data_IF_788509466323
#
_entry.id   IF_788509466323
#
_cell.length_a   1.000
_cell.length_b   1.000
_cell.length_c   1.000
_cell.angle_alpha   90.00
_cell.angle_beta   90.00
_cell.angle_gamma   90.00
#
_symmetry.space_group_name_H-M   'P 1'
#
loop_
_entity.id
_entity.type
_entity.pdbx_description
1 polymer ?
#
# COMPACT_ATOMS: atom_id res chain seq x y z
N UNK A 1 -8.96 -33.16 -14.27
CA UNK A 1 -10.28 -32.14 -13.37
C UNK A 1 -9.34 -31.04 -13.06
N UNK A 2 -9.48 -29.73 -13.37
CA UNK A 2 -9.03 -28.45 -13.11
C UNK A 2 -8.31 -28.02 -11.81
N UNK A 3 -6.96 -28.20 -11.51
CA UNK A 3 -6.53 -27.48 -10.23
C UNK A 3 -7.06 -25.71 -10.58
N UNK A 4 -8.23 -25.41 -10.36
CA UNK A 4 -8.73 -23.88 -9.76
C UNK A 4 -7.48 -23.08 -9.24
N UNK A 5 -6.60 -22.56 -10.36
CA UNK A 5 -5.58 -21.33 -9.39
C UNK A 5 -6.42 -20.43 -8.81
N UNK A 6 -6.47 -20.75 -7.62
CA UNK A 6 -7.04 -19.14 -6.97
C UNK A 6 -6.42 -17.69 -7.05
N UNK A 7 -6.50 -17.59 -8.26
CA UNK A 7 -6.35 -16.44 -8.27
C UNK A 7 -7.18 -14.83 -7.96
N UNK A 8 -6.72 -14.31 -6.88
CA UNK A 8 -6.75 -13.05 -5.95
C UNK A 8 -6.54 -11.80 -7.15
N UNK A 9 -7.88 -11.46 -7.80
CA UNK A 9 -8.10 -10.05 -8.35
C UNK A 9 -8.50 -8.95 -7.66
N UNK A 10 -8.21 -8.06 -7.31
CA UNK A 10 -8.47 -6.94 -6.78
C UNK A 10 -7.93 -5.49 -7.63
N UNK A 11 -9.50 -4.54 -7.46
CA UNK A 11 -8.79 -3.14 -8.24
C UNK A 11 -8.53 -2.32 -7.22
N UNK A 12 -6.89 -1.58 -7.22
CA UNK A 12 -6.41 -0.24 -6.54
C UNK A 12 -7.25 0.73 -7.39
N UNK A 13 -7.70 1.47 -6.59
CA UNK A 13 -7.71 2.98 -7.21
C UNK A 13 -7.28 3.81 -5.80
N UNK A 14 -6.12 4.54 -6.55
CA UNK A 14 -5.34 5.45 -5.99
C UNK A 14 -5.98 7.06 -6.03
N UNK A 15 -6.17 7.77 -5.72
CA UNK A 15 -6.77 9.32 -5.91
C UNK A 15 -5.27 10.10 -6.42
N UNK A 16 -5.58 10.73 -7.56
CA UNK A 16 -4.73 11.11 -8.47
C UNK A 16 -3.67 12.48 -6.98
N UNK A 17 -4.68 13.15 -6.49
CA UNK A 17 -4.16 13.67 -5.36
C UNK A 17 -2.94 13.50 -4.20
N UNK A 18 -3.05 12.04 -3.61
CA UNK A 18 -1.88 10.97 -3.45
C UNK A 18 -0.49 11.20 -4.08
N UNK A 19 -0.96 11.01 -5.43
CA UNK A 19 0.75 11.07 -5.96
C UNK A 19 1.02 12.48 -5.87
N UNK A 20 0.28 13.66 -5.99
CA UNK A 20 0.81 15.28 -6.14
C UNK A 20 1.50 15.40 -5.18
N UNK A 21 0.20 14.97 -3.69
CA UNK A 21 1.09 15.79 -2.35
C UNK A 21 2.44 15.25 -2.17
N UNK A 22 2.77 13.65 -2.70
CA UNK A 22 3.86 13.21 -2.54
C UNK A 22 4.85 13.70 -1.88
N UNK A 23 5.42 15.03 -2.60
CA UNK A 23 6.57 15.51 -2.27
C UNK A 23 6.40 16.33 -1.42
N UNK A 24 5.04 16.75 -0.91
CA UNK A 24 4.94 17.77 -0.17
C UNK A 24 5.31 17.01 1.33
N UNK A 25 4.55 15.80 1.66
CA UNK A 25 4.24 14.36 2.70
C UNK A 25 6.02 14.52 2.73
N UNK A 26 6.60 13.92 1.69
CA UNK A 26 8.15 13.50 1.75
C UNK A 26 8.94 14.53 2.60
N UNK A 27 8.60 15.90 2.46
CA UNK A 27 9.43 17.17 2.89
C UNK A 27 8.74 17.15 4.44
N UNK A 28 7.55 17.09 4.61
CA UNK A 28 6.67 17.12 6.39
C UNK A 28 7.64 16.01 6.90
N UNK A 29 7.93 14.31 6.77
CA UNK A 29 8.62 13.79 7.15
C UNK A 29 9.89 13.71 7.55
N UNK A 30 10.40 14.33 6.42
CA UNK A 30 12.02 14.64 6.69
C UNK A 30 12.75 16.34 7.19
N UNK A 31 11.23 16.85 7.75
CA UNK A 31 11.48 18.30 8.61
C UNK A 31 12.17 18.07 9.72
N UNK A 32 12.96 18.52 10.50
CA UNK A 32 13.97 18.35 11.47
C UNK A 32 14.38 16.75 11.82
N UNK A 33 14.72 16.30 10.71
CA UNK A 33 15.24 14.85 10.66
C UNK A 33 16.28 14.78 10.56
N UNK A 34 17.25 14.61 11.92
CA UNK A 34 18.43 14.19 11.66
C UNK A 34 19.07 13.27 11.19
N UNK A 35 20.31 12.63 10.28
CA UNK A 35 20.80 11.95 9.40
C UNK A 35 20.45 11.65 8.23
N UNK A 36 20.49 10.57 7.33
CA UNK A 36 20.02 10.60 5.86
C UNK A 36 18.45 10.81 6.22
N UNK A 37 18.06 11.78 5.04
CA UNK A 37 16.66 11.88 4.80
C UNK A 37 16.03 10.87 4.09
N UNK A 38 14.63 10.47 4.23
CA UNK A 38 13.77 9.65 3.84
C UNK A 38 13.63 9.87 2.27
N UNK A 39 13.61 8.97 1.46
CA UNK A 39 13.08 9.04 0.09
C UNK A 39 12.04 8.97 -0.09
N UNK A 40 11.25 7.55 0.94
CA UNK A 40 9.63 7.61 0.70
C UNK A 40 8.85 8.02 1.87
N UNK A 41 8.56 8.63 1.36
CA UNK A 41 6.80 9.37 3.00
C UNK A 41 6.18 8.26 3.20
N UNK A 42 5.85 8.57 4.79
CA UNK A 42 5.34 7.46 6.04
C UNK A 42 3.72 7.35 5.41
N UNK A 43 3.02 8.40 4.49
CA UNK A 43 1.93 8.01 3.76
C UNK A 43 2.09 6.84 2.76
N UNK A 44 3.21 7.21 1.78
CA UNK A 44 3.49 5.95 0.83
C UNK A 44 4.02 4.34 1.30
N UNK A 45 4.71 4.83 2.59
CA UNK A 45 5.01 3.09 3.42
C UNK A 45 3.71 3.05 4.10
N UNK A 46 2.85 3.12 3.84
CA UNK A 46 1.41 3.16 5.30
C UNK A 46 0.88 2.48 3.38
N UNK A 47 0.25 2.97 2.66
CA UNK A 47 -0.13 2.51 0.92
C UNK A 47 0.40 1.00 1.23
N UNK A 48 1.70 0.89 1.37
CA UNK A 48 2.28 -0.39 0.45
C UNK A 48 2.21 -1.23 1.40
N UNK A 49 2.07 -0.90 3.41
CA UNK A 49 1.74 -1.74 3.89
C UNK A 49 0.59 -2.29 4.15
N UNK A 50 -0.69 -1.54 3.09
CA UNK A 50 -2.02 -2.11 3.54
C UNK A 50 -1.80 -2.99 2.52
N UNK A 51 -1.62 -2.71 1.29
CA UNK A 51 -1.16 -3.64 0.23
C UNK A 51 -0.82 -5.02 0.98
N UNK A 52 1.00 -4.53 0.91
CA UNK A 52 0.78 -6.21 1.65
C UNK A 52 -0.19 -6.83 2.60
N UNK A 53 -0.69 -6.34 3.04
CA UNK A 53 -1.20 -6.96 4.11
C UNK A 53 -2.55 -7.60 3.69
N UNK A 54 -3.46 -6.85 2.48
CA UNK A 54 -4.41 -7.05 1.87
C UNK A 54 -4.12 -8.43 1.20
N UNK A 55 -3.14 -8.74 0.38
CA UNK A 55 -2.52 -9.44 -0.50
C UNK A 55 -1.87 -10.73 0.09
N UNK A 56 -1.57 -10.38 1.36
CA UNK A 56 -0.42 -11.56 1.98
C UNK A 56 1.01 -11.56 1.33
N UNK A 57 1.65 -10.17 0.48
CA UNK A 57 2.66 -10.32 -0.06
C UNK A 57 3.97 -10.39 0.33
N UNK A 58 4.81 -11.18 0.47
CA UNK A 58 6.09 -11.19 0.98
C UNK A 58 6.92 -9.94 0.30
N UNK A 59 7.76 -9.42 1.50
CA UNK A 59 8.42 -8.18 0.99
C UNK A 59 8.76 -7.88 -0.08
N UNK A 60 9.57 -9.02 -0.88
CA UNK A 60 10.04 -9.12 -2.11
C UNK A 60 8.96 -8.71 -3.35
N UNK A 61 8.38 -9.51 -3.19
CA UNK A 61 6.70 -8.87 -3.62
C UNK A 61 6.41 -8.10 -4.26
N UNK A 62 6.52 -7.16 -2.76
CA UNK A 62 6.26 -5.65 -2.42
C UNK A 62 7.19 -4.83 -2.98
N UNK A 63 8.05 -5.56 -2.67
CA UNK A 63 9.38 -4.36 -3.96
C UNK A 63 9.10 -4.34 -5.17
N UNK A 64 8.64 -5.48 -5.97
CA UNK A 64 8.55 -5.68 -7.29
C UNK A 64 6.97 -5.00 -7.74
N UNK A 65 5.85 -5.35 -6.68
CA UNK A 65 5.13 -3.81 -6.73
C UNK A 65 5.20 -2.86 -6.90
N UNK A 66 6.02 -2.18 -5.92
CA UNK A 66 6.45 -1.01 -5.45
C UNK A 66 6.78 -0.61 -6.59
N UNK A 67 7.84 -1.50 -7.76
CA UNK A 67 8.92 -0.95 -8.94
C UNK A 67 7.75 -0.62 -9.54
N UNK A 68 6.55 -1.66 -9.97
CA UNK A 68 5.88 -1.24 -11.26
C UNK A 68 4.44 -0.33 -10.60
N UNK A 69 4.62 -0.24 -9.48
CA UNK A 69 4.00 1.32 -9.19
C UNK A 69 4.56 2.28 -9.38
N UNK A 70 5.60 2.64 -9.49
CA UNK A 70 7.21 3.50 -9.74
C UNK A 70 6.43 3.74 -10.98
N UNK A 71 6.29 2.90 -12.20
CA UNK A 71 6.42 3.43 -13.36
C UNK A 71 5.54 3.78 -13.88
N UNK A 72 4.39 3.58 -13.12
CA UNK A 72 2.63 4.23 -13.66
C UNK A 72 2.62 5.62 -13.01
N UNK A 73 3.47 5.81 -11.79
CA UNK A 73 3.02 7.26 -10.91
C UNK A 73 4.31 8.01 -11.11
N UNK A 74 5.19 7.58 -11.64
CA UNK A 74 6.72 8.38 -11.10
C UNK A 74 7.06 8.63 -9.84
N UNK A 75 6.15 8.11 -8.85
CA UNK A 75 6.81 7.63 -7.71
C UNK A 75 7.87 7.09 -7.34
N UNK A 76 9.25 7.51 -6.41
CA UNK A 76 10.62 6.66 -5.81
C UNK A 76 9.96 5.23 -5.31
N UNK A 77 10.40 3.73 -5.66
CA UNK A 77 10.45 2.46 -5.23
C UNK A 77 11.40 2.56 -4.09
N UNK A 78 11.22 1.47 -2.76
CA UNK A 78 12.02 0.94 -2.07
C UNK A 78 12.46 -0.62 -2.37
N UNK A 79 14.12 -0.59 -1.76
CA UNK A 79 14.53 -2.35 -1.64
C UNK A 79 13.41 -2.91 -0.42
N UNK A 80 13.27 -3.90 -0.55
CA UNK A 80 12.69 -5.10 0.55
C UNK A 80 13.17 -4.89 1.55
N UNK A 81 14.10 -4.80 1.55
CA UNK A 81 14.72 -4.17 3.22
C UNK A 81 14.02 -2.95 3.85
N UNK A 82 14.34 -1.95 3.13
CA UNK A 82 14.20 -0.85 3.38
C UNK A 82 12.48 -0.31 3.72
N UNK A 83 11.58 -0.96 2.54
CA UNK A 83 10.38 -1.57 3.37
C UNK A 83 10.17 -2.34 4.31
N UNK A 84 10.57 -3.74 4.43
CA UNK A 84 10.22 -3.98 5.87
C UNK A 84 10.38 -3.42 6.90
N UNK A 85 11.83 -2.20 7.15
CA UNK A 85 12.10 -1.99 8.57
C UNK A 85 11.46 -0.56 8.43
N UNK A 86 10.93 0.15 7.40
CA UNK A 86 9.85 1.18 7.42
C UNK A 86 8.46 0.09 8.05
N UNK A 87 8.17 -0.42 7.63
CA UNK A 87 6.29 -0.70 7.73
C UNK A 87 6.66 -1.45 9.01
N UNK A 88 7.22 -2.57 9.60
CA UNK A 88 7.60 -3.05 11.20
C UNK A 88 7.61 -1.46 11.91
N UNK A 89 8.07 -0.37 11.56
CA UNK A 89 7.96 0.74 12.40
C UNK A 89 6.92 1.53 12.74
N UNK A 90 6.26 1.49 11.28
CA UNK A 90 5.33 2.60 11.10
C UNK A 90 4.35 1.94 12.08
N UNK A 91 3.50 2.90 12.53
CA UNK A 91 2.03 2.72 13.29
C UNK A 91 0.94 2.24 12.21
N UNK A 92 0.85 1.19 11.83
CA UNK A 92 -0.17 0.98 11.11
C UNK A 92 -1.46 1.10 11.62
N UNK A 93 -2.11 2.17 10.75
CA UNK A 93 -3.21 2.81 11.64
C UNK A 93 -4.41 1.64 11.48
N UNK A 94 -5.18 1.94 13.06
CA UNK A 94 -5.83 1.05 12.91
C UNK A 94 -6.93 0.28 12.06
N UNK A 95 -7.32 0.85 11.42
CA UNK A 95 -8.00 0.37 9.67
C UNK A 95 -7.37 -0.59 9.45
N UNK A 96 -5.92 -0.49 9.17
CA UNK A 96 -5.52 -1.73 8.81
C UNK A 96 -5.12 -3.02 9.55
N UNK A 97 -5.10 -2.85 10.86
CA UNK A 97 -5.90 -4.13 12.00
C UNK A 97 -7.19 -4.45 11.83
N UNK A 98 -7.88 -3.98 11.32
CA UNK A 98 -9.60 -4.34 10.76
C UNK A 98 -9.44 -4.83 9.41
N UNK A 99 -8.46 -4.95 9.23
CA UNK A 99 -8.55 -5.81 7.31
C UNK A 99 -8.46 -7.49 7.43
N UNK A 100 -7.41 -7.46 8.37
CA UNK A 100 -7.55 -9.31 8.67
C UNK A 100 -8.48 -9.98 8.51
N UNK A 101 -9.93 -9.38 9.23
CA UNK A 101 -10.99 -10.05 9.51
C UNK A 101 -11.77 -9.97 7.70
N UNK A 102 -11.20 -9.02 7.05
CA UNK A 102 -11.90 -9.43 5.60
C UNK A 102 -11.44 -10.09 4.85
N UNK A 103 -10.05 -10.21 4.92
CA UNK A 103 -8.96 -11.17 3.77
C UNK A 103 -9.44 -12.83 4.25
N UNK A 104 -10.51 -13.24 4.93
CA UNK A 104 -11.17 -14.23 5.17
C UNK A 104 -12.08 -14.78 4.04
N UNK A 105 -12.32 -13.96 3.99
CA UNK A 105 -13.55 -14.01 3.13
C UNK A 105 -13.45 -14.32 1.42
N UNK A 106 -13.72 -15.25 0.65
CA UNK A 106 -13.03 -15.52 -0.51
C UNK A 106 -13.86 -14.59 -1.45
N UNK A 107 -13.84 -13.19 -1.58
CA UNK A 107 -14.55 -12.00 -2.19
C UNK A 107 -13.85 -11.48 -3.05
N UNK A 108 -14.02 -11.36 -4.02
CA UNK A 108 -12.80 -9.85 -5.43
C UNK A 108 -12.84 -8.68 -4.22
N UNK A 109 -12.05 -8.34 -3.95
CA UNK A 109 -11.58 -6.88 -2.73
C UNK A 109 -11.73 -6.00 -4.45
N UNK A 110 -11.81 -4.81 -3.95
CA UNK A 110 -11.52 -3.24 -4.41
C UNK A 110 -11.32 -2.35 -3.21
N UNK A 111 -10.21 -1.48 -3.23
CA UNK A 111 -9.60 -1.01 -2.38
C UNK A 111 -9.39 0.20 -3.15
N UNK A 112 -10.56 1.57 -2.36
CA UNK A 112 -10.55 2.60 -2.99
C UNK A 112 -10.08 3.42 -1.71
N UNK A 113 -8.73 4.17 -2.02
CA UNK A 113 -7.12 5.07 -1.52
C UNK A 113 -7.80 6.47 -1.89
N UNK A 114 -8.68 7.28 -0.61
CA UNK A 114 -8.62 9.09 -1.10
C UNK A 114 -7.35 9.17 -0.37
N UNK A 115 -7.14 10.48 -0.57
CA UNK A 115 -6.07 11.92 -0.33
C UNK A 115 -6.04 12.02 1.46
N UNK A 116 -7.04 12.28 1.85
CA UNK A 116 -7.58 12.74 2.54
C UNK A 116 -6.86 11.94 4.05
N UNK A 117 -7.15 10.56 3.92
CA UNK A 117 -7.30 9.78 5.20
C UNK A 117 -6.83 8.22 4.24
N UNK A 118 -5.83 7.36 4.97
CA UNK A 118 -5.92 6.04 4.17
C UNK A 118 -6.93 5.19 4.82
N UNK A 119 -8.66 6.03 3.83
CA UNK A 119 -9.94 5.19 4.32
C UNK A 119 -10.27 3.99 2.83
N UNK A 120 -10.07 2.87 3.82
CA UNK A 120 -10.71 1.13 2.86
C UNK A 120 -12.27 2.08 3.06
N UNK A 121 -13.11 2.18 1.74
CA UNK A 121 -13.89 3.18 1.62
C UNK A 121 -15.17 1.67 1.27
N UNK A 122 -15.15 0.63 0.90
CA UNK A 122 -15.73 -0.19 0.71
C UNK A 122 -14.82 -1.49 -0.08
N UNK A 123 -15.59 -2.57 0.59
CA UNK A 123 -15.21 -4.45 -0.90
C UNK A 123 -16.50 -4.07 -1.20
N UNK A 124 -16.32 -4.18 -2.10
CA UNK A 124 -17.53 -4.24 -3.42
C UNK A 124 -17.20 -5.64 -4.12
N UNK A 125 -18.17 -6.69 -4.02
CA UNK A 125 -18.03 -7.80 -4.74
C UNK A 125 -18.09 -7.36 -6.59
N UNK A 126 -17.56 -7.69 -7.24
CA UNK A 126 -17.42 -7.36 -9.02
C UNK A 126 -18.41 -8.80 -9.17
N UNK A 127 -19.39 -8.98 -9.11
CA UNK A 127 -20.73 -9.56 -9.78
C UNK A 127 -20.07 -9.60 -11.30
N UNK A 128 -19.50 -11.12 -11.95
CA UNK A 128 -19.86 -11.38 -13.27
C UNK A 128 -20.77 -11.75 -13.81
#
# INVERSE_FOLDING_TARGET
MNEKENIIRGVLVIEAEFIRKYHQSLKLNNKGKKGRPFKLSERYIQLLALIRQLYGLPYRELEIFAKRLSEITGLPYGDYSGLRRRIIKSELDPLIQSSKELIKSDKELSIILTASDLKLLSITHINK
#
